data_IF_343238274498
#
_entry.id   IF_343238274498
#
_cell.length_a   1.000
_cell.length_b   1.000
_cell.length_c   1.000
_cell.angle_alpha   90.00
_cell.angle_beta   90.00
_cell.angle_gamma   90.00
#
_symmetry.space_group_name_H-M   'P 1'
#
loop_
_entity.id
_entity.type
_entity.pdbx_description
1 polymer ?
#
# COMPACT_ATOMS: atom_id res chain seq x y z
N UNK A 1 3.84 2.31 -10.30
CA UNK A 1 3.06 1.58 -10.36
C UNK A 1 3.36 0.95 -11.86
N UNK A 2 3.92 -0.20 -12.07
CA UNK A 2 3.65 -0.72 -13.37
C UNK A 2 2.98 -0.39 -14.02
N UNK A 3 3.26 0.12 -15.23
CA UNK A 3 2.10 0.41 -16.45
C UNK A 3 1.20 -0.74 -16.75
N UNK A 4 1.22 -1.73 -17.33
CA UNK A 4 0.92 -3.35 -17.35
C UNK A 4 -0.08 -3.56 -16.52
N UNK A 5 0.13 -3.31 -14.88
CA UNK A 5 -0.99 -3.53 -13.75
C UNK A 5 -2.07 -2.26 -13.95
N UNK A 6 -1.50 -1.04 -13.94
CA UNK A 6 -2.36 -0.22 -14.06
C UNK A 6 -3.51 -0.31 -15.13
N UNK A 7 -3.41 -1.16 -16.12
CA UNK A 7 -4.63 -1.72 -17.17
C UNK A 7 -5.81 -2.06 -16.66
N UNK A 8 -5.55 -2.74 -15.23
CA UNK A 8 -6.88 -3.71 -14.41
C UNK A 8 -7.77 -2.70 -13.88
N UNK A 9 -6.88 -1.23 -13.68
CA UNK A 9 -8.36 -0.32 -13.06
C UNK A 9 -8.86 0.05 -14.10
N UNK A 10 -10.53 0.15 -13.60
CA UNK A 10 -11.91 0.69 -14.36
C UNK A 10 -11.13 1.94 -13.99
N UNK A 11 -10.76 2.56 -13.20
CA UNK A 11 -10.57 3.77 -13.40
C UNK A 11 -9.79 4.29 -12.45
N UNK A 12 -8.53 5.57 -12.27
CA UNK A 12 -7.27 5.32 -11.39
C UNK A 12 -8.31 6.21 -10.17
N UNK A 13 -8.31 5.32 -8.87
CA UNK A 13 -9.15 5.72 -7.85
C UNK A 13 -7.97 6.79 -7.70
N UNK A 14 -8.19 7.56 -6.53
CA UNK A 14 -8.17 8.70 -5.48
C UNK A 14 -7.60 8.26 -4.34
N UNK A 15 -7.31 6.96 -3.87
CA UNK A 15 -7.21 6.38 -3.08
C UNK A 15 -6.85 4.87 -2.97
N UNK A 16 -5.98 4.24 -2.09
CA UNK A 16 -6.27 2.62 -2.11
C UNK A 16 -6.19 2.57 -0.31
N UNK A 17 -6.46 1.42 -0.51
CA UNK A 17 -6.76 0.53 1.12
C UNK A 17 -6.22 -0.87 0.90
N UNK A 18 -4.88 -0.29 1.21
CA UNK A 18 -3.74 -1.23 1.45
C UNK A 18 -4.16 -2.84 2.93
N UNK A 19 -4.53 -3.60 2.52
CA UNK A 19 -4.96 -5.01 3.58
C UNK A 19 -3.32 -5.60 3.67
N UNK A 20 -2.80 -6.30 4.46
CA UNK A 20 -2.09 -6.74 4.92
C UNK A 20 -2.92 -8.14 5.18
N UNK A 21 -1.84 -9.57 5.60
CA UNK A 21 -2.75 -10.77 6.05
C UNK A 21 -3.33 -10.57 7.47
N UNK A 22 -3.31 -10.03 8.21
CA UNK A 22 -3.27 -9.28 9.52
C UNK A 22 -4.83 -8.75 9.63
N UNK A 23 -5.70 -8.22 8.77
CA UNK A 23 -7.09 -7.87 8.82
C UNK A 23 -6.78 -6.35 8.88
N UNK A 24 -5.47 -5.82 9.08
CA UNK A 24 -5.17 -4.25 9.18
C UNK A 24 -5.32 -3.80 7.63
N UNK A 25 -5.76 -2.03 8.22
CA UNK A 25 -5.99 -1.54 6.32
C UNK A 25 -5.53 -0.02 6.70
N UNK A 26 -4.77 0.33 5.64
CA UNK A 26 -3.91 1.78 5.67
C UNK A 26 -4.36 2.87 4.62
N UNK A 27 -4.58 3.47 4.55
CA UNK A 27 -5.11 4.28 3.57
C UNK A 27 -3.78 5.02 2.70
N UNK A 28 -3.56 5.12 1.73
CA UNK A 28 -2.82 5.64 0.73
C UNK A 28 -3.20 6.34 -0.54
N UNK A 29 -3.81 7.76 -0.55
CA UNK A 29 -3.01 8.58 -1.71
C UNK A 29 -2.84 8.18 -2.66
N UNK A 30 -3.14 8.35 -3.88
CA UNK A 30 -2.88 8.09 -5.27
C UNK A 30 -2.59 9.52 -6.26
N UNK A 31 -1.19 9.64 -6.35
CA UNK A 31 -1.06 11.09 -7.54
C UNK A 31 -0.82 9.98 -8.80
N UNK A 32 -0.73 10.72 -9.80
CA UNK A 32 -0.59 10.72 -11.28
C UNK A 32 0.41 11.65 -11.91
N UNK A 33 1.40 10.97 -11.84
CA UNK A 33 2.92 12.11 -12.10
C UNK A 33 3.98 11.72 -13.21
N UNK A 34 3.70 11.98 -14.29
CA UNK A 34 4.27 12.21 -15.81
C UNK A 34 3.60 10.59 -16.21
N UNK A 35 1.96 10.38 -16.23
CA UNK A 35 1.72 9.49 -16.91
C UNK A 35 1.73 8.11 -15.68
N UNK A 36 2.67 7.85 -14.55
CA UNK A 36 2.66 6.70 -14.01
C UNK A 36 2.04 7.57 -12.52
N UNK A 37 1.11 6.19 -12.55
CA UNK A 37 0.07 6.21 -10.58
C UNK A 37 1.65 5.80 -10.18
N UNK A 38 1.35 6.95 -8.53
CA UNK A 38 2.58 6.69 -7.74
C UNK A 38 1.36 6.56 -6.50
N UNK A 39 1.81 5.94 -5.45
CA UNK A 39 1.37 5.44 -3.89
C UNK A 39 2.09 6.93 -3.36
N UNK A 40 1.49 7.93 -2.44
CA UNK A 40 1.76 8.92 -2.34
C UNK A 40 1.53 9.36 -0.95
N UNK A 41 1.01 10.32 -0.15
CA UNK A 41 1.11 10.40 1.49
C UNK A 41 0.25 9.17 1.74
N UNK A 42 0.72 8.49 3.09
CA UNK A 42 0.74 7.20 3.72
C UNK A 42 1.48 6.28 3.68
N UNK A 43 2.07 6.28 2.19
CA UNK A 43 2.89 5.64 1.80
C UNK A 43 4.15 5.49 2.51
N UNK A 44 4.92 5.99 2.89
CA UNK A 44 6.13 6.77 3.57
C UNK A 44 5.84 5.76 5.04
N UNK A 45 5.01 6.49 5.81
CA UNK A 45 4.46 6.12 6.75
C UNK A 45 4.03 4.69 7.11
N UNK A 46 3.10 3.94 5.74
CA UNK A 46 2.70 2.65 6.05
C UNK A 46 4.60 1.73 5.81
N UNK A 47 5.43 2.25 4.82
CA UNK A 47 6.84 1.57 4.84
C UNK A 47 7.73 1.44 6.44
N UNK A 48 7.34 2.51 6.81
CA UNK A 48 8.28 2.89 7.92
C UNK A 48 7.95 1.94 9.39
N UNK A 49 5.98 1.89 9.43
CA UNK A 49 5.28 1.30 10.42
C UNK A 49 5.81 -0.69 10.08
N UNK A 50 5.66 -0.72 9.25
CA UNK A 50 5.97 -1.87 8.21
C UNK A 50 7.50 -2.67 8.01
N UNK A 51 8.74 -1.65 8.62
CA UNK A 51 9.90 -1.67 8.59
C UNK A 51 10.07 -2.40 7.24
N UNK A 52 9.41 -2.21 6.20
CA UNK A 52 10.17 -1.80 4.90
C UNK A 52 11.44 -1.16 4.13
N UNK A 53 12.56 -2.01 4.13
CA UNK A 53 13.74 -1.24 3.62
C UNK A 53 13.85 -1.39 2.12
N UNK A 54 15.34 -1.22 1.35
CA UNK A 54 15.19 -1.76 0.70
C UNK A 54 15.67 -2.99 0.23
N UNK A 55 15.71 -3.33 -0.89
CA UNK A 55 15.86 -5.02 -0.99
C UNK A 55 14.60 -5.85 -0.35
N UNK A 56 13.53 -5.48 -0.07
CA UNK A 56 12.64 -5.77 0.18
C UNK A 56 11.63 -6.01 -1.02
N UNK A 57 10.82 -7.41 -0.98
CA UNK A 57 10.00 -7.21 -1.79
C UNK A 57 8.63 -7.04 -1.81
N UNK A 58 8.22 -6.21 -2.42
CA UNK A 58 6.22 -5.78 -1.94
C UNK A 58 5.59 -6.48 -3.39
N UNK A 59 4.34 -6.82 -2.95
CA UNK A 59 3.81 -7.53 -4.11
C UNK A 59 2.21 -7.01 -3.58
N UNK A 60 1.63 -6.52 -4.90
CA UNK A 60 0.48 -5.80 -4.67
C UNK A 60 -0.89 -6.79 -5.39
N UNK A 61 -1.67 -7.43 -4.66
CA UNK A 61 -2.77 -7.97 -5.66
C UNK A 61 -4.44 -7.06 -5.50
N UNK A 62 -4.91 -6.69 -6.66
CA UNK A 62 -6.33 -5.91 -6.58
C UNK A 62 -7.21 -7.08 -6.17
N UNK A 63 -7.95 -6.62 -5.35
CA UNK A 63 -8.80 -7.07 -4.61
C UNK A 63 -10.32 -6.65 -4.95
N UNK A 64 -10.34 -5.35 -4.97
CA UNK A 64 -11.12 -4.40 -5.13
C UNK A 64 -10.63 -2.91 -5.83
N UNK A 65 -11.80 -2.39 -6.81
CA UNK A 65 -11.02 -1.21 -7.77
C UNK A 65 -10.55 -0.36 -6.53
N UNK A 66 -10.38 0.13 -5.42
CA UNK A 66 -9.94 0.80 -4.18
C UNK A 66 -9.36 0.16 -3.01
N UNK A 67 -9.11 -1.30 -3.21
CA UNK A 67 -8.55 -2.25 -2.26
C UNK A 67 -7.62 -3.62 -2.79
N UNK A 68 -6.19 -2.92 -2.12
CA UNK A 68 -4.98 -3.81 -2.37
C UNK A 68 -4.61 -5.15 -1.75
N UNK A 69 -4.53 -6.04 -1.99
CA UNK A 69 -3.53 -6.57 -0.77
C UNK A 69 -2.28 -6.96 -0.81
N UNK A 70 -1.62 -6.67 0.05
CA UNK A 70 0.17 -6.09 0.44
C UNK A 70 0.35 -7.34 0.84
N UNK A 71 1.95 -7.90 0.34
CA UNK A 71 2.43 -9.17 0.92
C UNK A 71 3.84 -8.72 0.89
N UNK A 72 4.51 -8.72 2.04
CA UNK A 72 6.26 -7.59 1.93
C UNK A 72 6.51 -9.20 2.57
N UNK A 73 8.01 -9.27 1.59
CA UNK A 73 9.43 -10.41 1.88
C UNK A 73 10.21 -10.05 2.02
N UNK A 74 11.08 -10.42 2.63
CA UNK A 74 12.36 -9.85 2.99
C UNK A 74 13.42 -10.05 2.07
N UNK A 75 14.58 -9.51 1.86
CA UNK A 75 15.89 -10.17 1.25
C UNK A 75 16.12 -11.67 1.48
N UNK A 76 16.15 -12.52 2.17
CA UNK A 76 15.16 -13.72 2.51
C UNK A 76 14.33 -14.33 1.39
N UNK A 77 13.58 -13.49 1.08
CA UNK A 77 12.14 -14.17 0.68
C UNK A 77 11.35 -14.48 1.67
N UNK A 78 11.27 -14.22 2.69
CA UNK A 78 10.60 -14.38 3.70
C UNK A 78 9.07 -13.68 4.28
N UNK A 79 7.87 -14.16 4.31
CA UNK A 79 6.72 -13.19 4.45
C UNK A 79 7.23 -12.09 6.05
N UNK A 80 7.20 -11.27 5.74
CA UNK A 80 7.41 -10.66 6.75
C UNK A 80 5.43 -10.13 7.39
N UNK A 81 5.72 -11.23 8.72
CA UNK A 81 4.34 -10.98 9.55
C UNK A 81 4.31 -9.87 10.38
N UNK A 82 3.75 -8.92 10.14
CA UNK A 82 3.75 -7.22 10.81
C UNK A 82 2.31 -7.37 11.92
N UNK A 83 2.07 -7.90 12.55
CA UNK A 83 1.52 -7.25 14.39
C UNK A 83 1.04 -5.88 13.65
N UNK A 84 0.13 -5.32 12.90
CA UNK A 84 -0.63 -4.32 12.63
C UNK A 84 -1.11 -3.81 14.68
N UNK A 85 -0.24 -2.51 14.73
CA UNK A 85 -0.12 -1.86 16.32
C UNK A 85 -1.53 -0.65 15.46
N UNK A 86 -2.50 -1.04 16.98
CA UNK A 86 -3.75 0.21 16.56
C UNK A 86 -3.08 1.27 16.37
N UNK A 87 -3.07 2.27 15.02
CA UNK A 87 -3.17 3.48 14.66
C UNK A 87 -4.22 4.10 14.05
N UNK A 88 -5.44 3.93 14.11
CA UNK A 88 -6.58 4.46 13.86
C UNK A 88 -6.70 5.54 14.21
N UNK A 89 -5.86 6.36 15.38
CA UNK A 89 -6.20 7.62 15.54
C UNK A 89 -5.10 8.74 15.02
N UNK A 90 -4.20 8.34 13.81
CA UNK A 90 -3.16 9.08 13.86
C UNK A 90 -3.66 10.02 12.41
N UNK A 91 -5.08 9.29 11.63
CA UNK A 91 -5.37 10.32 10.54
C UNK A 91 -6.31 10.66 10.52
N UNK A 92 -7.31 11.42 11.61
CA UNK A 92 -8.37 12.33 12.02
C UNK A 92 -8.04 13.50 10.90
N UNK A 93 -7.90 13.51 9.41
CA UNK A 93 -7.79 14.84 8.81
C UNK A 93 -8.29 16.24 9.99
N UNK A 94 -7.63 17.08 10.19
CA UNK A 94 -8.01 18.03 10.83
C UNK A 94 -8.66 19.25 9.68
N UNK A 95 -10.05 19.65 9.89
CA UNK A 95 -10.75 19.74 9.04
C UNK A 95 -9.87 21.71 8.84
#
# INVERSE_FOLDING_TARGET
MPLDFTKHFVAVPTEFKLRNNTDCSWRVTVKLMHDRVTLNQGWATYTVVHQIKIDYMVTFKLLTPDTLKVIIFDDDGIEVINKCRKHDEAFTARD
#
